data_IF_911651187107
#
_entry.id   IF_911651187107
#
_cell.length_a   1.000
_cell.length_b   1.000
_cell.length_c   1.000
_cell.angle_alpha   90.00
_cell.angle_beta   90.00
_cell.angle_gamma   90.00
#
_symmetry.space_group_name_H-M   'P 1'
#
loop_
_entity.id
_entity.type
_entity.pdbx_description
1 polymer ?
#
# COMPACT_ATOMS: atom_id res chain seq x y z
N UNK A 1 -1.71 14.40 2.56
CA UNK A 1 -2.87 13.60 2.36
C UNK A 1 -2.28 12.57 2.78
N UNK A 2 -3.33 11.66 2.51
CA UNK A 2 -3.37 10.23 3.36
C UNK A 2 -3.52 8.92 2.23
N UNK A 3 -2.95 7.91 2.84
CA UNK A 3 -3.14 6.87 1.84
C UNK A 3 -4.79 6.02 2.61
N UNK A 4 -5.35 5.57 2.43
CA UNK A 4 -6.03 4.66 2.35
C UNK A 4 -6.09 2.89 2.90
N UNK A 5 -5.68 2.26 3.60
CA UNK A 5 -5.20 0.68 4.03
C UNK A 5 -6.54 0.31 4.05
N UNK A 6 -7.06 -0.64 3.34
CA UNK A 6 -8.27 -1.74 3.73
C UNK A 6 -7.67 -3.01 4.84
N UNK A 7 -8.15 -3.78 5.30
CA UNK A 7 -7.71 -4.81 6.30
C UNK A 7 -7.19 -6.10 5.66
N UNK A 8 -5.98 -6.17 6.30
CA UNK A 8 -5.01 -7.36 5.40
C UNK A 8 -4.36 -6.86 4.68
N UNK A 9 -3.98 -5.68 4.30
CA UNK A 9 -2.57 -5.30 3.26
C UNK A 9 -1.68 -5.48 4.20
N UNK A 10 -0.72 -5.85 3.71
CA UNK A 10 0.72 -6.11 3.56
C UNK A 10 1.52 -5.10 3.51
N UNK A 11 2.28 -4.16 3.87
CA UNK A 11 3.46 -3.34 3.06
C UNK A 11 4.88 -4.18 3.04
N UNK A 12 5.58 -4.36 2.45
CA UNK A 12 7.01 -4.87 2.98
C UNK A 12 7.83 -4.00 2.54
N UNK A 13 9.20 -4.41 3.54
CA UNK A 13 10.30 -3.30 3.51
C UNK A 13 10.56 -2.07 2.17
N UNK A 14 10.40 -1.19 2.07
CA UNK A 14 10.90 0.04 1.50
C UNK A 14 10.19 0.12 0.26
N UNK A 15 8.62 -0.73 0.50
CA UNK A 15 7.42 0.03 -0.13
C UNK A 15 6.58 1.32 -0.16
N UNK A 16 6.33 1.77 -0.98
CA UNK A 16 5.99 3.05 -1.07
C UNK A 16 3.98 3.02 -0.93
N UNK A 17 3.11 3.80 -0.27
CA UNK A 17 1.80 3.75 -0.85
C UNK A 17 1.64 5.66 -1.04
N UNK A 18 0.91 5.59 -2.28
CA UNK A 18 1.26 7.51 -2.92
C UNK A 18 0.27 7.69 -2.21
N UNK A 19 0.20 9.32 -1.82
CA UNK A 19 -0.70 10.36 -1.49
C UNK A 19 -1.97 9.40 -2.06
N UNK A 20 -3.32 9.26 -1.54
CA UNK A 20 -4.41 9.45 -2.13
C UNK A 20 -5.20 8.02 -2.47
N UNK A 21 -4.24 6.78 -2.61
CA UNK A 21 -3.96 5.87 -2.98
C UNK A 21 -5.13 4.71 -1.79
N UNK A 22 -6.25 4.45 -2.54
CA UNK A 22 -6.75 3.35 -2.01
C UNK A 22 -6.52 2.11 -1.74
N UNK A 23 -5.90 1.16 -0.96
CA UNK A 23 -5.43 -0.29 -1.23
C UNK A 23 -6.36 -1.14 -0.73
N UNK A 24 -6.66 -1.96 -1.36
CA UNK A 24 -7.84 -2.83 -1.50
C UNK A 24 -7.76 -3.63 -0.49
N UNK A 25 -8.03 -4.50 0.28
CA UNK A 25 -8.34 -5.48 1.41
C UNK A 25 -7.49 -6.68 0.58
N UNK A 26 -6.56 -7.20 1.75
CA UNK A 26 -5.85 -8.31 1.37
C UNK A 26 -4.78 -8.05 0.38
N UNK A 27 -4.35 -6.80 0.14
CA UNK A 27 -3.31 -6.71 -1.28
C UNK A 27 -1.94 -6.64 -0.22
N UNK A 28 -1.38 -7.05 -1.06
CA UNK A 28 0.69 -7.57 -0.53
C UNK A 28 1.35 -6.30 -1.90
N UNK A 29 2.06 -5.49 -1.43
CA UNK A 29 2.47 -4.63 -2.09
C UNK A 29 4.31 -5.04 -1.33
N UNK A 30 4.86 -5.14 -3.03
CA UNK A 30 6.23 -6.30 -2.82
C UNK A 30 7.25 -4.79 -2.22
N UNK A 31 8.83 -5.44 -1.89
CA UNK A 31 9.58 -4.69 -1.63
C UNK A 31 10.15 -3.51 -2.72
N UNK A 32 10.08 -2.81 -2.65
CA UNK A 32 10.52 -1.51 -3.58
C UNK A 32 9.73 -1.48 -4.42
N UNK A 33 8.45 -1.59 -4.42
CA UNK A 33 7.06 -1.20 -5.48
C UNK A 33 6.36 -0.16 -4.79
N UNK A 34 5.97 0.83 -5.72
CA UNK A 34 5.24 2.15 -5.45
C UNK A 34 3.82 1.68 -5.83
N UNK A 35 2.46 1.85 -4.74
CA UNK A 35 1.45 1.43 -5.48
C UNK A 35 0.92 3.04 -5.07
N UNK A 36 0.23 3.02 -6.14
CA UNK A 36 -0.25 4.70 -6.54
C UNK A 36 -1.85 4.09 -6.62
#
# INVERSE_FOLDING_TARGET
MGAVLLDGVVVEKNSMVAAGALVRQNTRIPYGEVCS
#
